data_IF_253089280527
#
_entry.id   IF_253089280527
#
_cell.length_a   1.000
_cell.length_b   1.000
_cell.length_c   1.000
_cell.angle_alpha   90.00
_cell.angle_beta   90.00
_cell.angle_gamma   90.00
#
_symmetry.space_group_name_H-M   'P 1'
#
loop_
_entity.id
_entity.type
_entity.pdbx_description
1 polymer ?
#
# COMPACT_ATOMS: atom_id res chain seq x y z
N UNK A 1 16.90 -31.32 -4.89
CA UNK A 1 17.69 -32.50 -5.36
C UNK A 1 16.52 -33.80 -5.38
N UNK A 2 16.43 -34.82 -6.84
CA UNK A 2 15.66 -35.98 -6.84
C UNK A 2 15.15 -36.51 -5.54
N UNK A 3 13.88 -36.86 -5.37
CA UNK A 3 13.02 -37.16 -4.42
C UNK A 3 13.05 -38.96 -4.66
N UNK A 4 13.93 -39.56 -3.86
CA UNK A 4 14.23 -40.99 -3.61
C UNK A 4 12.22 -41.48 -3.48
N UNK A 5 11.42 -42.34 -3.71
CA UNK A 5 10.31 -42.78 -3.28
C UNK A 5 10.46 -43.89 -1.76
N UNK A 6 9.80 -44.64 -1.43
CA UNK A 6 9.70 -45.16 -0.01
C UNK A 6 9.96 -46.86 -0.89
N UNK A 7 9.79 -46.87 -2.24
CA UNK A 7 10.46 -47.94 -2.71
C UNK A 7 11.63 -48.04 -3.15
N UNK A 8 12.54 -47.11 -2.90
CA UNK A 8 13.61 -46.30 -3.56
C UNK A 8 14.02 -46.12 -5.26
N UNK A 9 13.14 -45.47 -5.55
CA UNK A 9 13.16 -45.33 -7.13
C UNK A 9 13.25 -43.87 -7.17
N UNK A 10 14.66 -43.64 -7.80
CA UNK A 10 15.00 -42.07 -7.81
C UNK A 10 14.16 -41.38 -9.35
N UNK A 11 13.88 -40.54 -8.88
CA UNK A 11 13.11 -39.48 -9.48
C UNK A 11 14.08 -39.04 -10.99
N UNK A 12 14.22 -39.27 -11.92
CA UNK A 12 14.75 -38.35 -13.38
C UNK A 12 14.23 -36.84 -13.40
N UNK A 13 13.33 -36.38 -13.13
CA UNK A 13 12.91 -34.82 -13.16
C UNK A 13 13.10 -34.57 -11.39
N UNK A 14 13.14 -32.68 -11.30
CA UNK A 14 13.23 -32.50 -10.29
C UNK A 14 11.27 -31.78 -10.45
N UNK A 15 10.77 -32.65 -8.81
CA UNK A 15 9.31 -32.38 -8.31
C UNK A 15 9.51 -31.22 -7.58
N UNK A 16 8.56 -30.48 -7.79
CA UNK A 16 8.04 -29.42 -6.80
C UNK A 16 6.67 -29.98 -6.29
N UNK A 17 6.71 -29.67 -4.78
CA UNK A 17 5.73 -29.79 -4.09
C UNK A 17 5.21 -28.72 -3.90
N UNK A 18 4.07 -28.24 -4.22
CA UNK A 18 3.49 -27.31 -3.58
C UNK A 18 2.84 -27.95 -2.85
N UNK A 19 2.52 -26.70 -1.17
CA UNK A 19 2.02 -27.28 -0.06
C UNK A 19 1.27 -26.24 0.13
N UNK A 20 -0.43 -25.91 -0.09
CA UNK A 20 -1.36 -25.04 -0.19
C UNK A 20 -2.82 -25.39 0.55
N UNK A 21 -2.86 -24.45 1.63
CA UNK A 21 -4.34 -24.63 2.35
C UNK A 21 -5.43 -24.40 1.49
N UNK A 22 -6.25 -24.88 0.94
CA UNK A 22 -7.32 -24.25 -0.20
C UNK A 22 -8.67 -24.33 0.58
N UNK A 23 -9.40 -23.07 0.38
CA UNK A 23 -10.69 -22.89 1.01
C UNK A 23 -11.83 -23.27 0.50
N UNK A 24 -11.41 -23.74 -0.89
CA UNK A 24 -12.26 -24.40 -2.24
C UNK A 24 -12.06 -25.66 -2.57
N UNK A 25 -13.03 -26.99 -3.03
CA UNK A 25 -12.22 -27.51 -3.63
C UNK A 25 -12.06 -27.54 -4.90
N UNK A 26 -10.48 -27.73 -5.26
CA UNK A 26 -9.99 -27.87 -6.73
C UNK A 26 -10.27 -29.08 -7.47
N UNK A 27 -10.50 -29.12 -8.82
CA UNK A 27 -10.46 -30.00 -9.45
C UNK A 27 -9.38 -30.60 -9.63
N UNK A 28 -9.22 -31.56 -9.40
CA UNK A 28 -7.71 -32.99 -9.60
C UNK A 28 -7.94 -33.25 -10.92
N UNK A 29 -6.97 -33.56 -11.90
CA UNK A 29 -6.98 -34.15 -13.12
C UNK A 29 -6.72 -35.77 -12.72
N UNK A 30 -6.32 -35.90 -12.04
CA UNK A 30 -5.80 -37.48 -11.17
C UNK A 30 -7.37 -37.65 -10.09
N UNK A 31 -8.28 -38.55 -10.43
CA UNK A 31 -9.60 -39.12 -9.65
C UNK A 31 -9.15 -39.75 -8.02
N UNK A 32 -8.00 -40.03 -7.82
CA UNK A 32 -7.20 -40.85 -6.56
C UNK A 32 -7.08 -39.35 -5.72
N UNK A 33 -6.42 -38.68 -6.14
CA UNK A 33 -6.06 -37.40 -5.97
C UNK A 33 -7.50 -36.31 -5.32
N UNK A 34 -8.17 -36.87 -4.21
CA UNK A 34 -8.86 -35.96 -3.59
C UNK A 34 -7.94 -34.90 -2.99
N UNK A 35 -8.83 -33.61 -3.04
CA UNK A 35 -8.27 -32.46 -1.67
C UNK A 35 -9.31 -32.88 -0.51
N UNK A 36 -9.02 -33.18 0.78
CA UNK A 36 -9.70 -33.45 1.71
C UNK A 36 -9.67 -32.60 2.36
N UNK A 37 -11.06 -31.42 2.57
CA UNK A 37 -11.32 -30.31 3.18
C UNK A 37 -10.40 -30.10 4.53
N UNK A 38 -9.61 -29.87 4.81
CA UNK A 38 -8.91 -29.42 6.27
C UNK A 38 -9.29 -28.84 6.74
N UNK A 39 -10.09 -28.42 8.07
CA UNK A 39 -10.46 -27.69 9.28
C UNK A 39 -9.14 -26.94 9.26
N UNK A 40 -8.70 -25.34 8.61
CA UNK A 40 -7.83 -24.78 8.89
C UNK A 40 -8.46 -23.46 9.93
N UNK A 41 -7.83 -23.32 10.53
CA UNK A 41 -7.78 -22.17 11.19
C UNK A 41 -6.74 -20.92 10.37
N UNK A 42 -8.03 -20.30 9.56
CA UNK A 42 -7.42 -19.17 8.66
C UNK A 42 -6.97 -17.59 9.24
N UNK A 43 -6.57 -17.70 10.43
CA UNK A 43 -6.42 -16.58 11.25
C UNK A 43 -4.50 -16.76 11.12
N UNK A 44 -3.79 -16.09 10.57
CA UNK A 44 -2.44 -15.99 10.67
C UNK A 44 -2.26 -15.17 12.17
N UNK A 45 -1.00 -15.52 12.84
CA UNK A 45 -0.21 -14.66 13.66
C UNK A 45 0.95 -14.00 12.91
N UNK A 46 1.12 -12.65 13.75
CA UNK A 46 2.41 -12.32 13.80
C UNK A 46 3.11 -12.59 15.10
N UNK A 47 4.53 -13.55 14.63
CA UNK A 47 4.74 -14.03 15.35
C UNK A 47 6.26 -13.31 16.48
N UNK A 48 6.82 -12.51 15.78
CA UNK A 48 7.64 -11.25 15.60
C UNK A 48 7.93 -10.20 14.68
N UNK A 49 8.42 -8.90 15.60
CA UNK A 49 8.16 -7.80 14.28
C UNK A 49 9.97 -7.54 14.65
N UNK A 50 10.31 -7.32 14.26
CA UNK A 50 11.90 -7.20 14.14
C UNK A 50 12.21 -5.82 13.41
N UNK A 51 12.82 -4.95 14.23
CA UNK A 51 13.53 -3.69 13.82
C UNK A 51 14.81 -3.76 12.96
N UNK A 52 14.68 -3.61 11.31
CA UNK A 52 15.87 -3.89 10.75
C UNK A 52 16.80 -2.12 10.57
N UNK A 53 17.48 -2.57 10.77
CA UNK A 53 18.19 -1.27 10.51
C UNK A 53 18.49 -0.91 9.24
N UNK A 54 18.66 0.41 8.65
CA UNK A 54 18.70 0.65 7.46
C UNK A 54 17.36 0.93 6.51
N UNK A 55 17.21 1.41 5.34
CA UNK A 55 15.78 1.36 4.69
C UNK A 55 15.94 0.66 4.15
N UNK A 56 14.20 -0.13 4.31
CA UNK A 56 13.43 -1.25 3.72
C UNK A 56 13.19 -1.25 2.54
N UNK A 57 13.35 -1.68 1.59
CA UNK A 57 12.61 -1.79 0.22
C UNK A 57 11.83 -2.71 -0.40
N UNK A 58 11.44 -2.52 -1.12
CA UNK A 58 9.78 -3.09 -0.87
C UNK A 58 9.15 -2.51 -2.55
N UNK A 59 8.69 -3.98 -3.01
CA UNK A 59 8.23 -4.50 -4.57
C UNK A 59 6.83 -4.16 -4.54
N UNK A 60 6.24 -3.61 -5.73
CA UNK A 60 4.63 -3.59 -6.08
C UNK A 60 4.77 -4.50 -7.30
N UNK A 61 3.73 -5.12 -7.70
CA UNK A 61 3.87 -6.27 -8.72
C UNK A 61 2.33 -5.91 -9.15
N UNK A 62 1.53 -5.84 -10.41
CA UNK A 62 0.37 -6.20 -10.72
C UNK A 62 -0.09 -7.21 -11.33
N UNK A 63 -0.92 -7.77 -11.38
CA UNK A 63 -1.49 -8.98 -11.58
C UNK A 63 -2.64 -9.34 -11.87
N UNK A 64 -3.41 -9.89 -12.50
CA UNK A 64 -4.25 -10.13 -13.07
C UNK A 64 -5.62 -10.81 -12.02
N UNK A 65 -6.44 -10.05 -11.70
CA UNK A 65 -7.29 -9.75 -10.17
C UNK A 65 -6.56 -8.93 -9.06
N UNK A 66 -5.32 -8.54 -9.29
CA UNK A 66 -5.03 -7.32 -8.50
C UNK A 66 -4.71 -7.79 -7.01
N UNK A 67 -4.48 -9.44 -7.25
CA UNK A 67 -4.45 -10.12 -5.74
C UNK A 67 -2.84 -10.69 -5.81
N UNK A 68 -1.77 -10.79 -5.40
CA UNK A 68 -0.86 -11.12 -5.27
C UNK A 68 0.04 -11.93 -3.73
N UNK A 69 0.45 -12.73 -3.96
CA UNK A 69 1.00 -13.38 -3.22
C UNK A 69 2.66 -12.67 -2.23
N UNK A 70 2.68 -12.44 -1.09
CA UNK A 70 3.83 -11.63 -0.82
C UNK A 70 4.11 -12.21 0.37
N UNK A 71 5.87 -12.59 0.48
CA UNK A 71 6.72 -13.57 1.75
C UNK A 71 6.71 -14.76 1.36
N UNK A 72 7.49 -15.48 2.23
CA UNK A 72 7.55 -16.96 2.14
C UNK A 72 6.68 -17.75 2.61
N UNK A 73 5.50 -17.08 3.58
CA UNK A 73 4.45 -17.33 3.80
C UNK A 73 2.95 -17.35 2.73
N UNK A 74 3.13 -16.81 1.50
CA UNK A 74 1.93 -16.57 0.86
C UNK A 74 1.08 -15.87 1.37
N UNK A 75 1.30 -14.57 1.71
CA UNK A 75 0.34 -14.28 1.98
C UNK A 75 -0.22 -13.01 1.07
N UNK A 76 -1.74 -12.99 0.88
CA UNK A 76 -2.00 -12.64 -0.63
C UNK A 76 -2.72 -10.96 0.11
N UNK A 77 -1.81 -10.23 -1.25
CA UNK A 77 -2.06 -8.54 -0.75
C UNK A 77 -2.59 -8.14 -1.88
N UNK A 78 -2.88 -6.60 -1.92
CA UNK A 78 -3.20 -5.72 -3.45
C UNK A 78 -2.31 -4.89 -3.19
N UNK A 79 -1.94 -3.94 -4.11
CA UNK A 79 -1.05 -2.64 -3.96
C UNK A 79 -1.73 -1.34 -2.97
N UNK A 80 -3.01 -0.98 -3.27
CA UNK A 80 -3.65 -0.33 -2.49
C UNK A 80 -3.74 -0.77 -0.92
N UNK A 81 -4.29 -2.06 -0.73
CA UNK A 81 -4.00 -2.76 0.56
C UNK A 81 -3.11 -2.58 1.39
N UNK A 82 -1.88 -2.73 0.51
CA UNK A 82 -0.77 -2.43 1.41
C UNK A 82 -0.19 -1.05 1.34
N UNK A 83 -0.53 -0.18 0.76
CA UNK A 83 0.30 0.76 -0.14
C UNK A 83 -0.57 2.62 0.82
N UNK A 84 -2.18 1.95 0.70
CA UNK A 84 -2.78 2.89 1.03
C UNK A 84 -3.82 2.75 2.53
N UNK A 85 -3.70 1.48 2.51
CA UNK A 85 -4.79 1.06 3.76
C UNK A 85 -3.31 0.52 4.91
N UNK A 86 -2.69 -0.07 4.85
CA UNK A 86 -1.80 -0.58 5.50
C UNK A 86 -0.47 -0.12 6.51
N UNK A 87 -0.14 0.64 5.26
CA UNK A 87 1.15 1.78 5.49
C UNK A 87 0.92 2.56 6.34
N UNK A 88 -0.05 3.35 6.06
CA UNK A 88 -0.54 4.49 6.64
C UNK A 88 -0.74 4.48 7.81
N UNK A 89 -1.81 3.62 8.38
CA UNK A 89 -1.91 3.00 9.72
C UNK A 89 -0.45 2.57 10.60
N UNK A 90 0.03 1.92 9.96
CA UNK A 90 1.44 1.42 10.74
C UNK A 90 2.79 2.33 10.72
N UNK A 91 2.50 3.75 9.37
CA UNK A 91 3.62 4.66 9.72
C UNK A 91 2.99 5.69 11.32
N UNK A 92 1.48 5.93 11.42
CA UNK A 92 1.18 6.70 12.24
C UNK A 92 1.16 5.73 13.61
N UNK A 93 1.54 3.84 13.37
CA UNK A 93 1.43 3.24 15.05
C UNK A 93 2.86 4.18 15.16
N UNK A 94 4.02 3.59 14.23
CA UNK A 94 5.42 4.09 14.58
C UNK A 94 5.53 5.55 14.60
N UNK A 95 4.94 6.11 14.26
CA UNK A 95 4.99 7.79 14.52
C UNK A 95 4.27 8.47 14.29
N UNK A 96 3.32 8.60 15.56
CA UNK A 96 2.11 9.05 15.97
C UNK A 96 2.09 10.83 15.56
N UNK A 97 3.42 11.25 15.70
CA UNK A 97 3.33 13.18 14.99
C UNK A 97 3.24 12.97 13.30
N UNK A 98 3.30 11.34 12.56
CA UNK A 98 3.61 12.01 11.54
C UNK A 98 2.27 12.20 10.24
N UNK A 99 2.32 13.64 9.51
CA UNK A 99 1.15 13.80 8.97
C UNK A 99 1.45 13.08 7.12
N UNK A 100 0.52 12.40 7.13
CA UNK A 100 0.13 11.68 5.81
C UNK A 100 -1.06 12.55 4.95
N UNK A 101 -0.67 12.54 3.63
CA UNK A 101 -1.92 12.78 2.69
C UNK A 101 -1.80 11.48 1.83
N UNK A 102 -3.24 10.93 1.47
CA UNK A 102 -3.84 10.30 0.30
C UNK A 102 -4.47 10.94 -0.15
N UNK A 103 -4.08 10.89 -2.14
CA UNK A 103 -4.90 11.15 -2.99
C UNK A 103 -5.03 10.22 -3.91
N UNK A 104 -6.40 10.75 -4.43
CA UNK A 104 -7.04 9.14 -5.71
C UNK A 104 -7.33 10.25 -6.92
N UNK A 105 -7.87 9.72 -7.93
CA UNK A 105 -8.69 9.78 -8.58
C UNK A 105 -9.91 10.71 -8.57
N UNK A 106 -10.32 10.37 -7.07
CA UNK A 106 -12.10 10.39 -6.96
C UNK A 106 -11.61 10.58 -5.29
N UNK A 107 -12.06 12.06 -4.62
CA UNK A 107 -12.46 12.07 -3.13
C UNK A 107 -12.97 11.02 -2.51
N UNK A 108 -14.28 9.92 -3.02
CA UNK A 108 -14.89 8.85 -2.30
C UNK A 108 -14.02 8.06 -2.26
N UNK A 109 -13.10 7.45 -3.12
CA UNK A 109 -12.14 6.51 -2.57
C UNK A 109 -10.99 6.78 -2.09
N UNK A 110 -10.34 7.97 -2.04
CA UNK A 110 -9.49 8.67 -0.83
C UNK A 110 -10.43 8.33 0.65
N UNK A 111 -11.77 8.80 0.44
CA UNK A 111 -12.29 8.55 1.61
C UNK A 111 -12.58 7.09 2.35
N UNK A 112 -12.51 6.14 1.09
CA UNK A 112 -12.51 4.63 1.57
C UNK A 112 -11.22 4.11 2.05
N UNK A 113 -10.59 4.88 1.57
CA UNK A 113 -8.74 4.44 2.13
C UNK A 113 -8.70 4.91 3.80
N UNK A 114 -9.11 6.22 4.19
CA UNK A 114 -9.17 6.33 5.42
C UNK A 114 -10.39 5.84 6.37
N UNK A 115 -11.00 5.49 5.81
CA UNK A 115 -12.18 4.55 6.54
C UNK A 115 -11.63 3.31 6.91
N UNK A 116 -10.70 2.56 5.98
CA UNK A 116 -10.06 1.63 5.99
C UNK A 116 -9.27 1.47 7.00
N UNK A 117 -8.26 2.69 7.21
CA UNK A 117 -7.25 3.04 8.10
C UNK A 117 -7.35 3.01 9.49
N UNK A 118 -8.91 3.91 9.65
CA UNK A 118 -9.47 4.25 10.89
C UNK A 118 -10.37 2.80 11.57
N UNK A 119 -10.62 1.78 10.48
CA UNK A 119 -11.14 0.44 11.04
C UNK A 119 -9.60 -0.42 11.62
N UNK A 120 -8.45 -0.09 10.99
CA UNK A 120 -7.28 -0.81 11.26
C UNK A 120 -7.01 -0.06 12.63
N UNK A 121 -6.83 1.16 13.20
CA UNK A 121 -6.52 1.83 14.10
C UNK A 121 -7.39 1.39 15.26
N UNK A 122 -8.62 0.98 15.00
CA UNK A 122 -9.64 0.71 15.76
C UNK A 122 -9.40 -0.89 16.42
N UNK A 123 -8.57 -1.30 15.62
CA UNK A 123 -8.88 -3.47 16.06
C UNK A 123 -7.59 -3.28 17.59
N UNK A 124 -8.46 -4.11 18.08
CA UNK A 124 -7.24 -4.95 19.58
C UNK A 124 -6.07 -5.17 18.81
N UNK A 125 -5.68 -6.03 17.92
CA UNK A 125 -3.95 -5.80 17.96
C UNK A 125 -3.68 -5.00 17.16
N UNK A 126 -4.33 -4.05 17.05
CA UNK A 126 -3.36 -2.61 16.38
C UNK A 126 -2.93 -1.99 17.93
N UNK A 127 -3.76 -1.78 18.59
CA UNK A 127 -3.60 -1.29 19.86
C UNK A 127 -2.68 -2.16 21.11
N UNK A 128 -2.61 -3.26 20.63
CA UNK A 128 -1.74 -4.16 21.30
C UNK A 128 -0.42 -3.54 21.09
N UNK A 129 -0.40 -3.57 19.27
CA UNK A 129 1.14 -3.40 19.04
C UNK A 129 1.61 -1.40 19.57
N UNK A 130 0.99 -0.93 18.96
CA UNK A 130 0.64 0.98 19.26
C UNK A 130 -0.41 1.41 20.50
N UNK A 131 0.31 1.08 21.70
CA UNK A 131 -0.67 1.23 22.59
C UNK A 131 -1.17 2.86 22.90
N UNK A 132 0.30 3.99 22.73
CA UNK A 132 -0.31 4.89 22.39
C UNK A 132 -0.62 5.63 21.43
N UNK A 133 -1.27 5.08 20.44
CA UNK A 133 -1.87 5.49 19.07
C UNK A 133 -3.29 5.19 18.95
N UNK A 134 -4.14 5.47 19.18
CA UNK A 134 -5.51 5.82 19.27
C UNK A 134 -6.37 7.44 18.27
N UNK A 135 -7.52 6.65 18.01
CA UNK A 135 -8.39 7.48 17.76
C UNK A 135 -9.42 8.36 18.72
N UNK A 136 -9.90 9.71 18.31
CA UNK A 136 -11.00 9.80 18.60
C UNK A 136 -12.31 8.76 19.00
N UNK A 137 -12.93 8.67 19.81
CA UNK A 137 -14.00 6.86 20.26
C UNK A 137 -15.62 7.59 19.45
N UNK A 138 -15.54 8.85 18.99
CA UNK A 138 -16.66 9.61 17.92
C UNK A 138 -16.33 10.29 17.18
N UNK A 139 -17.05 10.34 16.18
CA UNK A 139 -17.11 11.22 14.79
C UNK A 139 -17.03 12.15 15.04
N UNK A 140 -15.80 13.27 14.50
CA UNK A 140 -15.62 14.43 14.97
C UNK A 140 -15.43 15.34 13.90
N UNK A 141 -16.52 16.17 13.51
CA UNK A 141 -16.22 17.14 12.16
C UNK A 141 -15.72 18.49 12.72
N UNK A 142 -15.58 19.12 13.59
CA UNK A 142 -15.07 20.80 13.29
C UNK A 142 -14.40 20.23 14.87
N UNK A 143 -13.34 20.93 14.73
CA UNK A 143 -12.62 21.54 15.78
C UNK A 143 -13.23 22.50 17.00
N UNK A 144 -13.46 21.91 17.87
CA UNK A 144 -13.80 22.35 19.13
C UNK A 144 -13.15 21.40 20.52
N UNK A 145 -11.85 22.27 20.59
CA UNK A 145 -11.15 21.41 21.54
C UNK A 145 -10.51 19.59 21.98
N UNK A 146 -11.34 19.25 20.36
CA UNK A 146 -11.12 18.14 20.10
C UNK A 146 -10.30 18.13 19.03
N UNK A 147 -9.93 15.83 19.04
CA UNK A 147 -9.08 15.57 17.77
C UNK A 147 -9.96 15.18 16.44
N UNK A 148 -10.09 15.64 15.36
CA UNK A 148 -10.91 15.17 14.19
C UNK A 148 -10.60 13.68 13.83
N UNK A 149 -11.98 13.29 13.87
CA UNK A 149 -12.35 11.95 13.10
C UNK A 149 -13.75 12.01 12.17
N UNK A 150 -13.47 12.36 10.84
CA UNK A 150 -13.82 11.65 10.16
C UNK A 150 -13.48 11.08 8.57
N UNK A 151 -14.51 10.95 7.81
CA UNK A 151 -13.90 10.58 6.21
C UNK A 151 -12.81 11.09 5.67
N UNK A 152 -12.80 12.44 6.19
CA UNK A 152 -11.74 13.52 4.97
C UNK A 152 -10.19 13.78 6.23
N UNK A 153 -10.44 13.27 7.08
CA UNK A 153 -9.38 13.83 7.87
C UNK A 153 -9.44 13.15 9.54
N UNK A 154 -8.44 12.43 9.78
CA UNK A 154 -8.23 11.69 10.78
C UNK A 154 -7.28 12.43 12.27
N UNK A 155 -7.30 12.90 13.06
CA UNK A 155 -6.07 13.03 14.16
C UNK A 155 -6.03 11.83 15.09
N UNK A 156 -4.73 12.04 15.44
CA UNK A 156 -3.96 10.97 16.54
C UNK A 156 -4.47 12.06 17.71
N UNK A 157 -4.76 10.95 18.82
CA UNK A 157 -5.34 12.30 20.36
C UNK A 157 -3.65 11.78 20.92
N UNK A 158 -3.67 13.19 21.33
CA UNK A 158 -2.13 13.58 21.73
C UNK A 158 -1.04 13.43 20.98
N UNK A 159 -1.51 13.68 19.69
CA UNK A 159 -0.24 14.01 18.56
C UNK A 159 -0.14 14.81 17.72
N UNK A 160 0.45 15.17 17.01
CA UNK A 160 0.42 16.46 15.94
C UNK A 160 0.13 15.41 14.73
N UNK A 161 0.15 13.89 14.67
CA UNK A 161 -0.28 13.78 13.27
C UNK A 161 -1.53 13.50 13.19
N UNK A 162 -1.50 13.15 11.71
CA UNK A 162 -2.94 13.39 11.14
C UNK A 162 -3.03 12.44 9.85
N UNK A 163 -3.98 12.01 8.97
CA UNK A 163 -4.24 11.58 7.95
C UNK A 163 -5.11 11.98 7.32
N UNK A 164 -4.78 13.28 6.30
CA UNK A 164 -5.92 13.51 5.30
C UNK A 164 -6.09 12.75 3.74
N UNK A 165 -7.00 13.00 3.37
CA UNK A 165 -7.22 12.46 2.46
C UNK A 165 -8.01 13.72 1.43
N UNK A 166 -7.62 13.13 -0.28
CA UNK A 166 -8.10 14.26 -1.16
C UNK A 166 -8.62 13.46 -2.25
N UNK A 167 -9.18 14.23 -3.26
CA UNK A 167 -9.41 13.75 -4.78
C UNK A 167 -8.57 14.51 -5.56
N UNK A 168 -8.31 13.89 -6.72
CA UNK A 168 -7.29 14.98 -7.93
C UNK A 168 -8.17 16.08 -8.53
N UNK A 169 -7.74 17.36 -8.22
CA UNK A 169 -8.29 18.83 -8.25
C UNK A 169 -8.63 19.05 -7.08
N UNK A 170 -8.90 18.77 -5.63
CA UNK A 170 -9.07 19.31 -3.93
C UNK A 170 -7.91 19.81 -3.98
N UNK A 171 -8.61 19.99 -3.09
CA UNK A 171 -7.34 21.57 -2.14
C UNK A 171 -6.75 20.33 -0.83
N UNK A 172 -5.56 20.95 -0.83
CA UNK A 172 -4.83 20.48 0.49
C UNK A 172 -4.56 22.42 1.18
N UNK A 173 -5.63 22.18 2.01
CA UNK A 173 -5.07 23.84 2.72
C UNK A 173 -4.36 23.50 4.03
N UNK A 174 -4.00 24.59 3.85
CA UNK A 174 -2.65 24.82 4.86
C UNK A 174 -1.80 23.97 5.90
N UNK A 175 -1.77 22.87 5.24
CA UNK A 175 -0.98 22.15 6.29
C UNK A 175 0.17 21.89 5.47
N UNK A 176 1.43 21.31 6.08
CA UNK A 176 2.96 20.52 5.22
C UNK A 176 2.54 18.88 5.67
N UNK A 177 3.13 18.11 5.18
CA UNK A 177 2.44 16.70 4.91
C UNK A 177 3.68 16.32 4.98
N UNK A 178 4.43 15.06 5.48
CA UNK A 178 5.43 14.54 5.74
C UNK A 178 5.50 12.86 4.70
N UNK A 179 4.53 12.63 4.21
CA UNK A 179 4.30 11.80 3.49
C UNK A 179 2.85 11.73 2.43
N UNK A 180 3.35 11.64 1.06
CA UNK A 180 2.23 11.64 0.59
C UNK A 180 2.00 10.30 -0.33
N UNK A 181 1.00 9.96 -0.20
CA UNK A 181 0.46 8.53 -1.12
C UNK A 181 -0.42 9.14 -1.94
N UNK A 182 -0.20 9.14 -3.46
CA UNK A 182 -0.67 9.06 -4.54
C UNK A 182 -1.35 7.78 -5.09
N UNK A 183 -2.65 7.37 -4.73
CA UNK A 183 -3.04 5.87 -5.26
C UNK A 183 -4.05 6.02 -6.23
N UNK A 184 -4.60 5.71 -7.56
CA UNK A 184 -4.44 5.77 -8.61
C UNK A 184 -5.31 6.94 -9.19
N UNK A 185 -4.20 8.15 -9.47
CA UNK A 185 -4.63 9.50 -9.90
C UNK A 185 -5.22 9.64 -11.27
N UNK A 186 -5.47 8.32 -12.13
CA UNK A 186 -6.58 7.60 -13.42
C UNK A 186 -7.24 7.07 -13.25
N UNK A 187 -8.81 7.59 -13.21
CA UNK A 187 -9.51 6.61 -13.23
C UNK A 187 -9.47 5.41 -13.93
N UNK A 188 -9.02 5.55 -15.40
CA UNK A 188 -8.95 4.62 -16.18
C UNK A 188 -8.16 4.52 -17.42
N UNK A 189 -8.12 3.81 -18.22
CA UNK A 189 -7.44 4.03 -19.90
C UNK A 189 -8.15 5.34 -20.38
N UNK A 190 -9.02 5.54 -20.73
CA UNK A 190 -9.78 6.75 -21.47
C UNK A 190 -9.02 8.40 -20.82
N UNK A 191 -9.24 8.39 -19.22
CA UNK A 191 -8.77 9.52 -18.46
C UNK A 191 -7.00 9.17 -18.46
N UNK A 192 -6.43 8.39 -18.04
CA UNK A 192 -5.02 8.23 -19.03
C UNK A 192 -4.47 8.76 -20.47
N UNK A 193 -5.32 9.08 -21.00
CA UNK A 193 -5.09 8.91 -22.64
C UNK A 193 -5.74 10.06 -22.93
N UNK A 194 -6.41 11.02 -22.28
CA UNK A 194 -6.94 12.73 -22.09
C UNK A 194 -5.78 13.40 -21.62
N UNK A 195 -5.40 14.26 -22.34
CA UNK A 195 -4.31 15.33 -22.80
C UNK A 195 -5.15 16.42 -21.81
N UNK A 196 -6.12 16.33 -21.62
CA UNK A 196 -6.83 17.49 -20.66
C UNK A 196 -6.35 17.00 -19.20
N UNK A 197 -7.17 15.64 -18.79
CA UNK A 197 -7.22 15.26 -17.75
C UNK A 197 -5.54 15.00 -17.18
N UNK A 198 -4.48 14.55 -18.07
CA UNK A 198 -3.35 14.60 -18.12
C UNK A 198 -2.81 16.17 -17.28
N UNK A 199 -2.99 17.09 -18.12
CA UNK A 199 -2.65 18.35 -17.93
C UNK A 199 -2.89 19.00 -16.15
N UNK A 200 -5.15 18.45 -16.18
CA UNK A 200 -5.45 18.71 -14.91
C UNK A 200 -4.64 18.18 -13.76
N UNK A 201 -4.36 16.57 -13.99
CA UNK A 201 -3.48 15.73 -12.95
C UNK A 201 -1.88 16.50 -12.61
N UNK A 202 -1.61 16.86 -13.36
CA UNK A 202 0.19 17.68 -13.10
C UNK A 202 -0.17 18.72 -12.78
N UNK A 203 -0.82 19.69 -13.07
CA UNK A 203 -1.35 21.17 -12.77
C UNK A 203 -1.51 20.90 -11.01
N UNK A 204 -2.26 19.84 -10.68
CA UNK A 204 -2.86 19.47 -9.52
C UNK A 204 -1.80 19.07 -8.19
N UNK A 205 -1.19 17.96 -8.75
CA UNK A 205 0.30 17.77 -8.07
C UNK A 205 1.12 19.17 -7.71
N UNK A 206 1.96 19.76 -9.18
CA UNK A 206 2.39 20.52 -8.74
C UNK A 206 2.27 22.04 -8.03
N UNK A 207 0.98 22.11 -8.38
CA UNK A 207 0.57 23.32 -7.43
C UNK A 207 -0.60 23.36 -5.87
N UNK A 208 -0.88 22.27 -5.93
CA UNK A 208 -1.58 21.91 -4.83
C UNK A 208 -0.61 20.56 -3.95
N UNK A 209 -0.04 19.68 -4.28
CA UNK A 209 0.76 18.59 -3.63
C UNK A 209 1.91 18.83 -3.38
N UNK A 210 3.04 19.33 -4.66
CA UNK A 210 4.30 19.15 -4.28
C UNK A 210 4.65 20.59 -3.17
N UNK A 211 3.27 21.39 -3.44
CA UNK A 211 3.76 22.57 -2.09
C UNK A 211 3.29 22.51 -0.78
N UNK A 212 2.90 21.02 -0.13
CA UNK A 212 3.04 20.66 1.11
C UNK A 212 3.56 20.02 1.39
N UNK A 213 4.63 19.56 0.55
CA UNK A 213 5.93 18.60 1.52
C UNK A 213 6.86 19.80 1.41
N UNK A 214 7.63 19.18 2.47
CA UNK A 214 9.18 20.15 2.67
C UNK A 214 10.38 19.16 2.34
N UNK A 215 11.45 19.39 2.79
CA UNK A 215 12.89 18.43 2.02
C UNK A 215 12.86 17.05 2.79
N UNK A 216 11.96 17.17 4.06
CA UNK A 216 12.14 15.78 4.93
C UNK A 216 11.41 14.86 4.16
N UNK A 217 10.07 15.27 3.30
CA UNK A 217 8.88 14.73 3.21
C UNK A 217 8.55 13.56 1.95
N UNK A 218 8.54 12.41 2.09
CA UNK A 218 8.34 11.51 1.46
C UNK A 218 7.46 11.19 0.69
N UNK A 219 6.97 10.98 -1.13
CA UNK A 219 6.41 10.66 -1.72
C UNK A 219 6.06 9.12 -2.23
N UNK A 220 4.71 8.30 -1.86
CA UNK A 220 4.61 7.19 -2.95
C UNK A 220 3.75 7.52 -4.17
N UNK A 221 4.09 7.01 -5.01
CA UNK A 221 2.77 7.13 -6.45
C UNK A 221 2.45 5.81 -6.68
N UNK A 222 1.45 5.07 -6.61
CA UNK A 222 0.82 4.00 -6.77
C UNK A 222 -0.33 4.04 -7.90
N UNK A 223 -0.20 4.20 -9.31
CA UNK A 223 -1.02 3.34 -10.64
C UNK A 223 -0.76 2.46 -11.44
N UNK A 224 -1.63 2.12 -12.54
CA UNK A 224 -1.00 1.67 -13.53
C UNK A 224 -0.87 3.00 -14.72
N UNK A 225 0.47 2.49 -15.16
CA UNK A 225 0.78 3.91 -16.60
C UNK A 225 -0.21 3.51 -17.64
N UNK A 226 -0.62 4.22 -17.97
CA UNK A 226 -1.95 4.43 -18.75
C UNK A 226 -1.28 4.97 -20.47
N UNK A 227 -0.13 6.18 -20.12
CA UNK A 227 0.42 6.92 -21.32
C UNK A 227 2.12 7.08 -20.34
N UNK A 228 3.00 7.34 -21.76
CA UNK A 228 4.12 7.91 -21.25
C UNK A 228 4.17 9.43 -20.97
N UNK A 229 3.12 9.99 -21.36
CA UNK A 229 3.06 11.86 -20.54
C UNK A 229 2.28 11.36 -19.24
N UNK A 230 1.77 10.58 -18.73
CA UNK A 230 1.23 10.20 -17.45
C UNK A 230 1.98 11.30 -16.37
N UNK A 231 1.81 10.76 -14.99
CA UNK A 231 2.15 12.48 -14.00
C UNK A 231 3.76 11.54 -13.78
N UNK A 232 4.07 9.96 -13.99
CA UNK A 232 5.12 9.77 -13.18
C UNK A 232 6.05 10.04 -14.72
N UNK A 233 5.41 10.01 -16.21
CA UNK A 233 6.53 10.35 -17.19
C UNK A 233 6.38 11.27 -17.03
N UNK A 234 5.66 12.82 -16.52
CA UNK A 234 6.43 13.68 -16.51
C UNK A 234 7.31 14.00 -15.37
N UNK A 235 7.39 13.55 -14.19
CA UNK A 235 8.26 13.79 -12.74
C UNK A 235 9.44 13.57 -13.53
N UNK A 236 9.56 12.16 -14.33
CA UNK A 236 10.87 11.30 -14.82
C UNK A 236 11.54 12.69 -15.70
N UNK A 237 10.51 13.36 -16.74
CA UNK A 237 10.96 14.46 -17.64
C UNK A 237 11.44 15.37 -16.97
N UNK A 238 10.94 16.22 -15.70
CA UNK A 238 11.21 16.81 -14.56
C UNK A 238 12.82 17.06 -14.27
N UNK A 239 13.71 15.71 -14.58
CA UNK A 239 14.94 15.74 -13.92
C UNK A 239 15.30 15.03 -12.80
N UNK A 240 13.90 15.06 -12.20
CA UNK A 240 13.87 14.08 -11.29
C UNK A 240 14.40 12.38 -11.02
N UNK A 241 14.85 12.36 -9.63
CA UNK A 241 15.49 10.72 -9.77
C UNK A 241 14.31 10.34 -9.82
N UNK A 242 13.43 8.97 -10.39
CA UNK A 242 12.72 8.34 -10.32
C UNK A 242 12.97 7.20 -10.33
N UNK A 243 13.04 6.43 -8.77
CA UNK A 243 13.35 4.86 -9.05
C UNK A 243 12.15 3.51 -9.04
N UNK A 244 12.55 3.06 -10.77
CA UNK A 244 11.19 2.32 -11.19
C UNK A 244 11.96 0.75 -10.61
N UNK A 245 10.90 0.15 -9.80
CA UNK A 245 11.43 -1.27 -9.56
C UNK A 245 10.15 -2.31 -10.24
N UNK A 246 11.27 -2.52 -11.24
CA UNK A 246 10.60 -3.71 -11.47
C UNK A 246 10.59 -5.52 -11.53
N UNK A 247 11.98 -5.71 -10.71
CA UNK A 247 12.37 -6.75 -9.97
C UNK A 247 12.70 -6.84 -8.88
N UNK A 248 13.38 -8.06 -8.48
CA UNK A 248 14.21 -7.97 -7.49
C UNK A 248 15.46 -7.73 -6.93
N UNK A 249 15.85 -7.44 -8.33
CA UNK A 249 17.33 -7.17 -8.95
C UNK A 249 17.71 -5.43 -8.76
N UNK A 250 16.54 -4.98 -9.23
CA UNK A 250 16.49 -3.48 -9.00
C UNK A 250 16.78 -2.79 -7.69
N UNK A 251 15.86 -4.10 -6.97
CA UNK A 251 16.19 -2.89 -5.19
C UNK A 251 17.77 -3.04 -4.33
N UNK A 252 18.48 -3.86 -5.42
CA UNK A 252 19.86 -4.14 -4.57
C UNK A 252 20.51 -2.85 -5.17
N UNK A 253 20.38 -2.39 -5.99
CA UNK A 253 21.03 -1.00 -6.40
C UNK A 253 20.38 -0.08 -6.04
N UNK A 254 19.39 0.47 -5.05
CA UNK A 254 18.90 1.85 -5.06
C UNK A 254 19.57 3.02 -4.15
N UNK A 255 20.04 3.39 -4.87
CA UNK A 255 20.80 4.75 -3.78
C UNK A 255 19.97 5.38 -2.43
N UNK A 256 20.56 5.71 -1.24
CA UNK A 256 19.91 6.20 -0.21
C UNK A 256 19.44 7.70 -0.41
N UNK A 257 17.82 7.89 -0.63
CA UNK A 257 17.50 9.34 -0.69
C UNK A 257 16.86 8.90 -1.96
N UNK A 258 16.91 8.52 -2.84
CA UNK A 258 16.29 8.11 -4.08
C UNK A 258 14.53 7.71 -3.84
N UNK A 259 13.60 8.77 -5.12
CA UNK A 259 12.62 8.30 -5.52
C UNK A 259 12.65 6.81 -5.82
N UNK A 260 11.17 5.73 -5.25
CA UNK A 260 11.20 4.93 -5.75
C UNK A 260 9.56 4.77 -6.34
N UNK A 261 9.64 4.25 -7.70
CA UNK A 261 8.79 3.85 -8.33
C UNK A 261 8.59 2.04 -7.84
N UNK A 262 7.23 2.62 -7.57
CA UNK A 262 6.41 0.88 -7.49
C UNK A 262 5.12 0.74 -8.61
#
# INVERSE_FOLDING_TARGET
>A
KPRVSSSGIVGKKIVYQLCFNPTMTFPTKVKRKKITKLSINKKRAIVSIERKEGLGYGNCIQVDGGIYLVGDTFIPTHNSEGSSRKLPAFMLGLTPDTKICIGSYAATIARDFNRDVQRIIDTPSYRELFPGTYLNGSNVVTMANTYLRNSDVIEMVGHKGSLRVVGRGGSLTSKTVDVSILDDVYKDYAEGNSPIVRNAAWKWYTTVVRTRLHNDSQELIVFTRWHEDDLIGRIEKSGETVIEIKSWDDVKNIPAGAWVRI
#
